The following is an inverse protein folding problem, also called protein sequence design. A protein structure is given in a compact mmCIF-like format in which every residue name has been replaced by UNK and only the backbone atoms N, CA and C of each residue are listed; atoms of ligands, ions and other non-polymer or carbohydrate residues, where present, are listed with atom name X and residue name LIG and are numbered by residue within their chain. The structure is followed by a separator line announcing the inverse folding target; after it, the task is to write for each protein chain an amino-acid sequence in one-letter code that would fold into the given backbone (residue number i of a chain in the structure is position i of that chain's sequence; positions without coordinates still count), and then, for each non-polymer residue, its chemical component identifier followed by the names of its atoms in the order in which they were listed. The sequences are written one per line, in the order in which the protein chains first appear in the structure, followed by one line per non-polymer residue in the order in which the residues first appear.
data_IF_602553567618
#
_entry.id   IF_602553567618
#
_cell.length_a   1.000
_cell.length_b   1.000
_cell.length_c   1.000
_cell.angle_alpha   90.00
_cell.angle_beta   90.00
_cell.angle_gamma   90.00
#
_symmetry.space_group_name_H-M   'P 1'
#
loop_
_entity.id
_entity.type
_entity.pdbx_description
1 polymer ?
#
# COMPACT_ATOMS: atom_id res chain seq x y z
N UNK A 1 18.00 -12.85 17.37
CA UNK A 1 17.22 -11.48 17.83
C UNK A 1 17.28 -11.40 16.13
N UNK A 2 16.06 -11.54 15.92
CA UNK A 2 15.20 -10.81 14.33
C UNK A 2 15.47 -9.42 14.20
N UNK A 3 16.24 -9.25 13.29
CA UNK A 3 16.34 -7.55 12.94
C UNK A 3 15.13 -7.35 12.47
N UNK A 4 14.45 -6.50 13.01
CA UNK A 4 13.31 -5.92 12.68
C UNK A 4 13.16 -4.99 11.65
N UNK A 5 13.79 -5.64 9.85
CA UNK A 5 14.08 -5.11 8.96
C UNK A 5 12.55 -4.87 8.45
N UNK A 6 12.16 -3.32 7.94
CA UNK A 6 11.36 -3.10 7.32
C UNK A 6 11.65 -3.90 5.37
N UNK A 7 10.53 -4.58 5.07
CA UNK A 7 10.23 -5.43 4.34
C UNK A 7 11.04 -4.47 2.51
N UNK A 8 11.33 -5.56 1.85
CA UNK A 8 12.00 -4.68 0.63
C UNK A 8 11.23 -5.99 -0.29
N UNK A 9 11.26 -4.77 -1.17
CA UNK A 9 10.07 -5.80 -2.98
C UNK A 9 8.85 -5.32 -2.96
N UNK A 10 7.52 -5.93 -3.07
CA UNK A 10 6.37 -6.24 -3.01
C UNK A 10 5.38 -6.02 -1.46
N UNK A 11 5.08 -4.80 -1.31
CA UNK A 11 4.13 -5.02 0.31
C UNK A 11 2.87 -4.54 -0.11
N UNK A 12 1.95 -5.28 -0.51
CA UNK A 12 0.57 -4.68 -1.24
C UNK A 12 -0.24 -4.70 -0.21
N UNK A 13 -1.02 -3.57 -0.46
CA UNK A 13 -2.05 -3.37 0.43
C UNK A 13 -3.26 -3.88 0.46
N UNK A 14 -4.32 -5.03 1.73
CA UNK A 14 -5.43 -5.38 1.37
C UNK A 14 -6.38 -4.87 1.07
N UNK A 15 -7.53 -4.96 -0.02
CA UNK A 15 -8.81 -4.09 0.48
C UNK A 15 -9.82 -4.70 1.05
N UNK A 16 -10.58 -4.18 1.70
CA UNK A 16 -11.41 -4.15 2.64
C UNK A 16 -13.20 -5.01 1.88
N UNK A 17 -12.94 -6.61 1.98
CA UNK A 17 -14.16 -6.96 1.57
C UNK A 17 -15.66 -6.66 2.56
N UNK A 18 -16.22 -7.08 1.47
CA UNK A 18 -18.11 -6.27 1.52
C UNK A 18 -19.08 -6.85 1.08
N UNK A 19 -19.72 -7.16 1.88
CA UNK A 19 -20.76 -8.15 1.28
C UNK A 19 -21.75 -7.05 0.93
N UNK A 20 -23.12 -7.67 -0.11
CA UNK A 20 -24.00 -6.35 -0.62
C UNK A 20 -24.78 -5.73 0.37
N UNK A 21 -25.12 -6.10 1.56
CA UNK A 21 -25.62 -5.27 2.59
C UNK A 21 -24.47 -4.35 3.64
N UNK A 22 -23.30 -4.36 2.81
CA UNK A 22 -22.34 -3.37 3.25
C UNK A 22 -21.48 -3.68 4.79
N UNK A 23 -21.96 -4.90 5.13
CA UNK A 23 -20.95 -5.80 6.45
C UNK A 23 -19.51 -6.27 5.94
N UNK A 24 -18.58 -6.18 6.79
CA UNK A 24 -17.32 -6.51 5.82
C UNK A 24 -17.44 -8.06 6.19
N UNK A 25 -16.93 -9.09 5.13
CA UNK A 25 -16.60 -10.36 4.81
C UNK A 25 -15.32 -10.65 5.09
N UNK A 26 -15.08 -11.12 6.81
CA UNK A 26 -13.83 -10.95 7.74
C UNK A 26 -12.94 -12.45 6.71
N UNK A 27 -14.40 -13.30 6.17
CA UNK A 27 -13.79 -14.75 5.85
C UNK A 27 -13.01 -13.93 3.85
N UNK A 28 -13.41 -13.61 3.47
CA UNK A 28 -12.89 -12.87 2.06
C UNK A 28 -11.46 -11.97 2.50
N UNK A 29 -11.41 -11.53 3.81
CA UNK A 29 -10.55 -10.96 3.81
C UNK A 29 -8.86 -11.73 4.26
N UNK A 30 -8.97 -12.95 5.04
CA UNK A 30 -8.49 -13.96 5.21
C UNK A 30 -8.11 -14.84 3.91
N UNK A 31 -8.94 -14.91 3.18
CA UNK A 31 -8.61 -15.56 1.93
C UNK A 31 -7.52 -14.59 1.00
N UNK A 32 -8.02 -13.50 1.22
CA UNK A 32 -7.13 -12.09 0.59
C UNK A 32 -5.60 -12.65 1.26
N UNK A 33 -5.57 -12.29 2.18
CA UNK A 33 -4.44 -12.51 3.58
C UNK A 33 -3.33 -13.94 2.65
N UNK A 34 -4.25 -15.39 2.62
CA UNK A 34 -3.55 -16.37 2.10
C UNK A 34 -3.30 -16.61 0.64
N UNK A 35 -3.98 -15.83 -0.45
CA UNK A 35 -3.74 -15.35 -1.61
C UNK A 35 -2.72 -14.70 -2.23
N UNK A 36 -2.50 -13.69 -1.03
CA UNK A 36 -1.24 -12.58 -1.48
C UNK A 36 -0.32 -12.99 -1.02
N UNK A 37 -0.15 -13.98 0.36
CA UNK A 37 1.26 -14.54 0.75
C UNK A 37 1.71 -15.53 -0.15
N UNK A 38 0.93 -16.92 -1.00
CA UNK A 38 1.07 -17.83 -1.62
C UNK A 38 1.22 -16.79 -3.19
N UNK A 39 1.18 -15.27 -3.62
CA UNK A 39 1.48 -14.89 -4.59
C UNK A 39 3.09 -14.71 -4.61
N UNK A 40 3.20 -14.53 -3.31
CA UNK A 40 5.26 -14.64 -3.28
C UNK A 40 5.19 -13.03 -2.72
N UNK A 41 4.57 -12.12 -2.08
CA UNK A 41 4.84 -10.52 -1.71
C UNK A 41 5.87 -10.87 -0.37
N UNK A 42 6.39 -9.60 0.29
CA UNK A 42 7.56 -9.88 0.63
C UNK A 42 6.84 -9.02 2.10
N UNK A 43 5.46 -8.33 2.19
CA UNK A 43 4.63 -7.99 3.75
C UNK A 43 3.56 -7.77 2.95
N UNK A 44 2.81 -7.24 3.81
CA UNK A 44 1.40 -6.91 3.70
C UNK A 44 1.06 -5.71 4.45
N UNK A 45 0.10 -4.70 4.01
CA UNK A 45 -0.58 -3.97 5.27
C UNK A 45 -1.85 -3.37 4.72
N UNK A 46 -2.18 -3.47 5.77
CA UNK A 46 -3.55 -2.52 5.94
C UNK A 46 -4.34 -1.98 7.43
N UNK A 47 -5.34 -1.64 7.71
CA UNK A 47 -5.89 -0.79 6.28
C UNK A 47 -5.55 0.54 5.83
N UNK A 48 -5.24 0.77 4.70
CA UNK A 48 -4.93 2.07 4.35
C UNK A 48 -5.88 2.88 3.29
N UNK A 49 -5.60 4.21 2.46
CA UNK A 49 -6.77 4.64 1.83
C UNK A 49 -7.59 3.44 0.69
N UNK A 50 -6.87 2.99 -0.07
CA UNK A 50 -7.60 2.09 -0.81
C UNK A 50 -8.28 0.63 -0.78
N UNK A 51 -7.77 0.42 1.15
CA UNK A 51 -8.85 -0.52 1.82
C UNK A 51 -10.00 0.14 1.88
N UNK A 52 -10.59 1.70 1.33
CA UNK A 52 -11.58 2.23 1.75
C UNK A 52 -11.21 2.76 3.48
N UNK A 53 -10.52 3.40 3.68
CA UNK A 53 -10.49 3.72 5.52
C UNK A 53 -11.41 4.20 5.91
N UNK A 54 -11.75 5.43 5.23
CA UNK A 54 -12.51 6.50 5.34
C UNK A 54 -13.91 6.25 5.65
N UNK A 55 -14.43 4.58 4.87
CA UNK A 55 -15.53 4.61 4.97
C UNK A 55 -15.90 3.27 6.36
N UNK A 56 -14.76 3.07 7.11
CA UNK A 56 -14.29 2.17 8.18
C UNK A 56 -14.53 3.06 9.65
N UNK A 57 -15.51 2.21 10.64
CA UNK A 57 -15.80 2.72 11.73
C UNK A 57 -14.13 2.60 12.83
N UNK A 58 -14.11 3.01 13.56
CA UNK A 58 -12.91 2.65 14.50
C UNK A 58 -13.00 1.53 14.99
N UNK A 59 -13.93 0.73 15.19
CA UNK A 59 -14.06 -0.56 15.70
C UNK A 59 -13.67 -2.04 15.02
N UNK A 60 -14.23 -1.55 13.53
CA UNK A 60 -13.85 -1.92 12.18
C UNK A 60 -12.21 -1.79 11.88
N UNK A 61 -11.71 -1.24 12.10
CA UNK A 61 -10.39 -1.03 11.70
C UNK A 61 -9.48 -1.43 12.43
N UNK A 62 -9.82 -1.59 14.09
CA UNK A 62 -9.47 -2.21 14.66
C UNK A 62 -8.77 -3.98 14.73
N UNK A 63 -10.18 -4.24 13.81
CA UNK A 63 -11.01 -5.79 14.07
C UNK A 63 -9.94 -5.93 12.52
N UNK A 64 -9.93 -5.25 11.82
CA UNK A 64 -8.44 -5.25 10.75
C UNK A 64 -7.47 -5.65 11.14
N UNK A 65 -7.18 -4.63 11.82
CA UNK A 65 -5.46 -4.66 12.21
C UNK A 65 -5.44 -6.29 12.98
N UNK A 66 -6.07 -6.31 13.96
CA UNK A 66 -5.89 -7.35 14.87
C UNK A 66 -6.10 -8.97 13.88
N UNK A 67 -7.18 -8.97 13.07
CA UNK A 67 -7.17 -10.32 11.99
C UNK A 67 -6.33 -10.76 11.28
N UNK A 68 -5.48 -9.30 10.98
CA UNK A 68 -4.73 -9.32 9.58
C UNK A 68 -3.44 -9.56 10.19
N UNK A 69 -2.93 -9.21 11.83
CA UNK A 69 -1.76 -9.57 12.44
C UNK A 69 -2.04 -11.09 12.82
N UNK A 70 -2.72 -11.41 13.08
CA UNK A 70 -3.05 -13.17 13.77
C UNK A 70 -3.04 -13.92 12.11
N UNK A 71 -3.86 -13.45 11.69
CA UNK A 71 -4.11 -14.37 10.40
C UNK A 71 -2.19 -14.43 9.52
N UNK A 72 -1.54 -13.46 9.52
CA UNK A 72 -0.51 -13.18 8.89
C UNK A 72 0.55 -13.83 9.55
N UNK A 73 0.45 -13.93 11.05
CA UNK A 73 0.84 -15.22 12.08
C UNK A 73 2.53 -15.13 11.68
N UNK A 74 3.13 -13.75 11.84
CA UNK A 74 4.78 -13.35 11.35
C UNK A 74 5.04 -13.96 9.72
N UNK A 75 4.77 -15.23 9.25
CA UNK A 75 5.03 -15.19 7.75
C UNK A 75 5.39 -14.81 6.88
N UNK A 76 4.94 -13.33 7.04
CA UNK A 76 5.74 -11.72 6.13
C UNK A 76 5.30 -10.80 7.19
N UNK A 77 6.30 -9.74 7.17
CA UNK A 77 6.25 -8.51 7.79
C UNK A 77 4.69 -7.97 7.45
N UNK A 78 4.43 -7.26 8.16
CA UNK A 78 2.88 -6.60 8.56
C UNK A 78 3.08 -5.20 8.80
N UNK A 79 2.48 -4.23 7.95
CA UNK A 79 2.71 -2.81 8.30
C UNK A 79 1.25 -2.65 8.26
N UNK A 80 0.80 -2.05 9.56
CA UNK A 80 -0.43 -2.13 10.10
C UNK A 80 -0.58 0.11 9.45
N UNK A 81 -2.16 -0.28 9.01
CA UNK A 81 -2.48 1.32 8.74
C UNK A 81 -3.29 2.11 9.86
N UNK A 82 -2.39 3.02 10.58
CA UNK A 82 -2.60 4.24 11.23
C UNK A 82 -3.50 5.33 11.13
N UNK A 83 -3.71 5.81 9.87
CA UNK A 83 -3.94 7.38 9.47
C UNK A 83 -5.43 7.87 10.02
N UNK A 84 -5.16 8.99 10.32
CA UNK A 84 -6.47 9.60 11.43
C UNK A 84 -6.05 11.16 10.76
N UNK A 85 -6.78 12.21 10.46
CA UNK A 85 -6.60 13.78 10.62
C UNK A 85 -6.71 13.80 12.56
N UNK A 86 -7.15 12.94 13.25
CA UNK A 86 -6.57 13.23 14.14
C UNK A 86 -6.04 12.49 15.42
N UNK A 87 -4.39 13.23 16.09
CA UNK A 87 -3.64 12.51 16.14
C UNK A 87 -3.69 11.51 17.40
N UNK A 88 -4.88 11.40 18.39
CA UNK A 88 -4.98 11.08 19.22
C UNK A 88 -5.89 9.51 18.63
N UNK A 89 -6.14 10.08 17.64
CA UNK A 89 -6.94 8.72 17.16
C UNK A 89 -6.03 7.93 16.13
N UNK A 90 -5.12 8.53 15.16
CA UNK A 90 -4.09 7.99 15.08
C UNK A 90 -3.42 6.77 15.72
N UNK A 91 -2.77 8.02 17.10
CA UNK A 91 -2.04 7.11 17.90
C UNK A 91 -2.59 5.84 18.66
N UNK A 92 -3.55 6.00 18.82
CA UNK A 92 -4.79 4.78 19.21
C UNK A 92 -4.39 3.73 18.34
N UNK A 93 -4.58 3.62 16.75
CA UNK A 93 -4.20 2.58 15.78
C UNK A 93 -3.13 2.09 16.19
N UNK A 94 -1.97 3.09 16.15
CA UNK A 94 -0.52 3.04 16.21
C UNK A 94 -0.19 2.13 17.29
N UNK A 95 -0.85 2.44 18.74
CA UNK A 95 -0.83 1.38 19.69
C UNK A 95 -1.24 0.04 19.58
N UNK A 96 -2.60 -0.31 18.75
CA UNK A 96 -2.58 -1.56 18.15
C UNK A 96 -1.98 -2.66 16.99
N UNK A 97 -1.27 -1.31 16.43
CA UNK A 97 -0.04 -1.93 15.83
C UNK A 97 1.02 -2.21 16.81
N UNK A 98 1.25 -1.65 17.74
CA UNK A 98 2.63 -2.15 18.17
C UNK A 98 1.66 -3.94 19.30
N UNK A 99 0.94 -3.69 20.30
CA UNK A 99 -0.18 -4.36 20.62
C UNK A 99 0.44 -6.12 19.90
N UNK A 100 -0.41 -5.77 18.49
CA UNK A 100 -0.78 -7.09 17.38
C UNK A 100 1.05 -7.55 16.76
N UNK A 101 2.00 -6.99 17.30
CA UNK A 101 3.25 -7.35 16.94
C UNK A 101 3.91 -6.73 15.23
N UNK A 102 3.09 -5.90 14.78
CA UNK A 102 3.44 -5.01 13.44
C UNK A 102 5.14 -4.99 13.58
N UNK A 103 5.11 -5.08 12.10
CA UNK A 103 6.43 -4.41 12.30
C UNK A 103 6.97 -3.20 12.06
N UNK A 104 5.83 -2.15 12.03
CA UNK A 104 5.68 -0.83 11.28
C UNK A 104 3.74 -0.52 11.31
N UNK A 105 3.68 0.97 11.53
CA UNK A 105 2.44 1.25 11.06
C UNK A 105 2.93 2.44 10.22
N UNK A 106 2.05 2.46 9.29
CA UNK A 106 1.73 4.08 8.20
C UNK A 106 0.77 4.96 8.93
N UNK A 107 1.26 6.20 8.96
CA UNK A 107 0.20 7.05 8.79
C UNK A 107 0.33 8.56 7.92
N UNK A 108 -0.35 8.80 6.79
CA UNK A 108 -0.87 9.80 6.15
C UNK A 108 -0.85 11.19 6.82
N UNK A 109 -0.24 11.80 5.77
CA UNK A 109 0.53 13.51 6.47
C UNK A 109 -1.49 13.48 5.95
N UNK A 110 -1.89 14.70 7.37
CA UNK A 110 -3.19 15.25 6.92
C UNK A 110 -3.16 16.27 5.85
N UNK A 111 -4.02 16.27 5.26
CA UNK A 111 -4.63 17.09 3.53
C UNK A 111 -4.30 18.37 3.96
N UNK A 112 -4.89 18.40 5.46
CA UNK A 112 -4.77 20.22 5.90
C UNK A 112 -3.23 20.81 6.62
N UNK A 113 -2.43 19.85 6.43
CA UNK A 113 -1.09 20.17 6.77
C UNK A 113 -0.13 20.90 5.59
N UNK A 114 -0.76 20.08 4.49
CA UNK A 114 0.11 20.34 3.71
C UNK A 114 -0.03 21.73 3.09
N UNK A 115 1.32 22.43 3.13
CA UNK A 115 1.91 23.57 2.72
C UNK A 115 1.23 24.58 4.32
N UNK A 116 1.19 23.82 5.25
CA UNK A 116 1.18 24.30 6.98
C UNK A 116 3.28 24.50 7.19
N UNK A 117 3.41 25.52 7.97
CA UNK A 117 4.84 25.24 8.70
C UNK A 117 4.97 24.17 9.28
N UNK A 118 6.51 23.59 9.09
CA UNK A 118 6.78 22.25 9.42
C UNK A 118 6.34 22.29 10.88
N UNK A 119 7.07 23.00 11.66
CA UNK A 119 5.87 22.72 13.22
C UNK A 119 5.08 22.19 13.16
N UNK A 120 4.04 22.57 12.29
CA UNK A 120 2.57 22.02 12.71
C UNK A 120 2.59 20.52 12.32
N UNK A 121 3.15 20.04 11.48
CA UNK A 121 3.67 18.96 10.94
C UNK A 121 4.35 17.96 11.95
N UNK A 122 5.47 18.18 12.21
CA UNK A 122 5.97 18.09 13.64
C UNK A 122 5.65 17.86 14.58
N UNK A 123 4.26 18.24 15.00
CA UNK A 123 3.78 18.77 16.58
C UNK A 123 2.17 17.41 16.36
N UNK A 124 1.87 16.93 15.33
CA UNK A 124 0.93 16.47 14.87
C UNK A 124 1.76 15.18 15.39
N UNK A 125 2.64 15.23 14.30
CA UNK A 125 3.42 13.35 14.94
C UNK A 125 3.95 12.87 16.03
N UNK A 126 4.22 14.00 16.35
CA UNK A 126 4.96 13.87 17.93
C UNK A 126 3.87 13.71 18.75
N UNK A 127 2.76 13.80 18.64
CA UNK A 127 1.54 13.05 19.23
C UNK A 127 0.95 12.41 19.16
N UNK A 128 0.97 11.14 18.01
CA UNK A 128 0.73 9.97 17.30
C UNK A 128 1.78 9.49 18.05
N UNK A 129 3.39 10.06 18.24
CA UNK A 129 4.08 8.59 17.97
C UNK A 129 4.55 8.78 19.76
N UNK A 130 3.94 9.69 20.54
CA UNK A 130 3.80 9.38 22.27
C UNK A 130 3.66 7.85 22.60
N UNK A 131 4.93 7.53 23.46
CA UNK A 131 4.58 6.31 23.84
C UNK A 131 4.88 4.89 22.81
N UNK A 132 5.06 5.57 21.85
CA UNK A 132 5.18 4.23 20.69
C UNK A 132 6.47 3.82 20.50
N UNK A 133 6.84 2.69 20.48
CA UNK A 133 8.49 2.25 19.83
C UNK A 133 8.39 1.70 18.63
N UNK A 134 7.34 0.90 17.93
CA UNK A 134 7.30 0.74 16.77
C UNK A 134 7.59 1.29 15.69
N UNK A 135 8.60 0.89 14.54
CA UNK A 135 8.80 1.84 13.86
C UNK A 135 7.64 2.62 12.70
N UNK A 136 7.47 4.14 12.50
CA UNK A 136 6.44 4.57 11.96
C UNK A 136 7.21 4.94 10.40
N UNK A 137 6.45 4.88 9.75
CA UNK A 137 6.25 5.23 8.28
C UNK A 137 5.39 6.49 8.13
N UNK A 138 5.71 7.73 7.75
CA UNK A 138 4.89 8.37 6.81
C UNK A 138 4.53 8.39 5.82
N UNK A 139 3.08 8.43 5.54
CA UNK A 139 2.60 8.16 4.11
C UNK A 139 2.40 9.92 3.48
N UNK A 140 3.03 10.32 2.26
CA UNK A 140 3.12 11.51 2.12
C UNK A 140 2.55 11.12 0.69
N UNK A 141 1.35 11.51 0.95
CA UNK A 141 0.50 11.65 -0.29
C UNK A 141 -0.34 12.69 -0.44
N UNK A 142 0.04 13.47 -1.07
CA UNK A 142 -0.42 15.20 -1.41
C UNK A 142 -1.28 14.94 -3.24
N UNK A 143 -2.24 14.76 -3.42
CA UNK A 143 -3.11 14.16 -4.92
C UNK A 143 -2.44 15.66 -5.65
N UNK A 144 -1.79 15.26 -6.53
CA UNK A 144 -1.81 16.24 -7.83
C UNK A 144 -0.39 17.13 -7.09
N UNK A 145 0.31 16.98 -5.92
CA UNK A 145 0.82 17.82 -5.44
C UNK A 145 2.82 17.10 -4.76
N UNK A 146 3.62 18.44 -4.70
CA UNK A 146 5.01 17.96 -4.34
C UNK A 146 5.01 17.27 -2.86
N UNK A 147 4.04 16.84 -2.02
CA UNK A 147 3.90 16.69 -0.57
C UNK A 147 5.09 17.51 0.49
N UNK A 148 5.70 16.64 1.35
CA UNK A 148 6.35 17.70 2.14
C UNK A 148 7.94 17.95 1.39
N UNK A 149 8.00 19.12 1.87
CA UNK A 149 9.58 19.73 1.57
C UNK A 149 10.56 19.07 2.12
N UNK A 150 11.74 18.78 1.43
CA UNK A 150 12.80 18.14 2.31
C UNK A 150 13.38 18.79 3.75
N UNK A 151 12.70 20.12 4.14
CA UNK A 151 13.62 20.36 5.21
C UNK A 151 12.34 19.95 6.14
N UNK A 152 11.08 20.28 5.85
CA UNK A 152 9.87 19.57 6.74
C UNK A 152 10.27 17.74 7.20
N UNK A 153 10.88 17.18 6.09
CA UNK A 153 11.20 16.02 6.28
C UNK A 153 12.34 15.49 7.37
N UNK A 154 13.17 16.68 7.16
CA UNK A 154 14.67 16.31 8.23
C UNK A 154 14.01 17.00 9.52
N UNK A 155 13.23 17.94 10.01
CA UNK A 155 12.60 18.43 10.93
C UNK A 155 12.15 17.15 11.49
N UNK A 156 11.35 16.65 10.74
CA UNK A 156 10.27 15.01 11.29
C UNK A 156 11.52 14.16 11.62
N UNK A 157 12.52 13.88 11.23
CA UNK A 157 13.63 12.76 10.65
C UNK A 157 13.97 13.18 12.28
N UNK A 158 14.55 13.92 12.55
CA UNK A 158 15.44 14.92 14.07
C UNK A 158 14.22 14.99 15.41
N UNK A 159 13.25 14.93 14.82
CA UNK A 159 12.02 15.16 16.09
C UNK A 159 11.61 14.02 16.04
N UNK A 160 11.40 13.03 15.57
CA UNK A 160 10.56 11.08 15.70
C UNK A 160 12.09 10.03 15.52
N UNK A 161 12.17 9.69 16.73
CA UNK A 161 13.52 8.52 16.77
C UNK A 161 12.73 7.35 16.05
N UNK A 162 11.63 7.45 16.15
CA UNK A 162 10.69 5.84 15.47
C UNK A 162 10.54 6.64 13.80
N UNK A 163 10.75 7.24 13.63
CA UNK A 163 10.91 7.21 12.51
C UNK A 163 11.45 6.43 11.42
N UNK A 164 10.83 5.53 10.73
CA UNK A 164 12.04 4.67 10.00
C UNK A 164 11.64 5.16 8.05
N UNK A 165 10.24 6.05 7.83
CA UNK A 165 10.74 5.79 6.68
C UNK A 165 9.59 6.42 6.13
N UNK A 166 9.53 6.52 4.72
CA UNK A 166 8.99 7.86 3.92
C UNK A 166 7.78 6.63 2.58
N UNK A 167 6.21 6.42 2.74
CA UNK A 167 5.62 6.23 2.15
C UNK A 167 5.60 7.29 0.80
N UNK A 168 5.93 7.66 -0.41
CA UNK A 168 6.13 8.68 -1.73
C UNK A 168 5.17 8.63 -2.40
N UNK A 169 4.43 9.42 -2.55
CA UNK A 169 3.06 9.41 -3.13
C UNK A 169 2.68 10.80 -4.00
N UNK A 170 3.38 11.53 -4.31
CA UNK A 170 3.63 12.68 -4.93
C UNK A 170 4.05 12.70 -6.12
N UNK A 171 3.66 13.67 -7.15
CA UNK A 171 3.88 14.02 -8.58
C UNK A 171 4.63 14.77 -9.00
N UNK A 172 5.80 14.43 -9.99
CA UNK A 172 6.57 13.40 -9.70
C UNK A 172 7.19 12.75 -8.70
N UNK A 173 6.90 11.55 -8.34
CA UNK A 173 7.36 10.70 -7.39
C UNK A 173 9.12 10.35 -7.41
N UNK A 174 9.34 10.09 -8.95
CA UNK A 174 11.05 9.31 -9.49
C UNK A 174 11.93 11.01 -9.03
N UNK A 175 11.77 11.75 -8.91
CA UNK A 175 12.97 13.08 -8.32
C UNK A 175 12.97 13.00 -6.87
N UNK A 176 11.49 12.78 -6.15
CA UNK A 176 11.49 13.27 -4.66
C UNK A 176 12.15 11.75 -4.06
N UNK A 177 12.00 10.67 -4.54
CA UNK A 177 13.00 9.21 -3.94
C UNK A 177 14.39 9.51 -4.00
N UNK A 178 14.87 10.25 -5.22
CA UNK A 178 16.22 10.37 -5.12
C UNK A 178 16.64 11.23 -4.25
N UNK A 179 16.01 12.68 -4.14
CA UNK A 179 16.18 13.83 -3.19
C UNK A 179 16.37 12.86 -1.53
N UNK A 180 14.81 12.38 -1.53
CA UNK A 180 14.68 11.57 -0.42
C UNK A 180 16.32 10.55 0.45
N UNK A 181 15.93 9.83 -0.57
CA UNK A 181 17.17 8.69 -0.69
C UNK A 181 18.75 9.56 -0.63
N UNK A 182 19.04 10.13 -0.87
CA UNK A 182 20.33 11.22 -0.76
C UNK A 182 21.21 11.74 0.26
N UNK A 183 19.57 12.42 0.85
CA UNK A 183 19.64 13.16 2.21
C UNK A 183 19.88 12.20 3.21
N UNK A 184 19.18 10.86 3.37
CA UNK A 184 18.87 10.12 4.89
C UNK A 184 19.96 8.69 4.64
N UNK A 185 20.20 8.30 3.67
CA UNK A 185 21.17 6.83 3.64
C UNK A 185 20.22 5.85 2.76
N UNK A 186 21.06 4.73 3.02
CA UNK A 186 20.14 3.49 2.32
C UNK A 186 19.27 2.91 3.44
N UNK A 187 19.50 3.32 4.98
CA UNK A 187 18.79 2.68 6.22
C UNK A 187 17.56 3.48 6.46
N UNK A 188 17.14 4.47 5.51
CA UNK A 188 16.08 5.47 6.07
C UNK A 188 15.28 4.21 4.77
N UNK A 189 14.06 3.99 5.21
CA UNK A 189 12.99 3.30 4.44
C UNK A 189 12.00 3.87 3.10
N UNK A 190 12.39 3.77 1.94
CA UNK A 190 11.48 4.48 1.05
C UNK A 190 10.57 3.46 0.46
N UNK A 191 9.24 3.83 0.48
CA UNK A 191 8.48 2.86 -0.22
C UNK A 191 7.39 3.73 -1.31
N UNK A 192 7.17 3.41 -2.51
CA UNK A 192 6.11 4.07 -3.69
C UNK A 192 4.88 3.29 -3.41
N UNK A 193 3.99 3.70 -3.83
CA UNK A 193 2.42 3.47 -3.92
C UNK A 193 1.74 4.05 -5.41
N UNK A 194 0.63 4.17 -4.81
CA UNK A 194 -0.70 4.74 -6.18
C UNK A 194 -0.09 3.72 -7.62
N UNK A 195 -0.71 2.71 -7.47
CA UNK A 195 -0.62 1.77 -8.24
C UNK A 195 0.82 1.43 -9.36
N UNK A 196 1.58 2.06 -8.69
CA UNK A 196 3.13 1.95 -9.29
C UNK A 196 3.45 2.06 -10.99
N UNK A 197 2.44 3.44 -11.46
CA UNK A 197 2.96 3.14 -13.22
C UNK A 197 4.26 3.70 -13.36
N UNK A 198 5.32 4.38 -12.30
CA UNK A 198 6.34 4.39 -11.88
C UNK A 198 7.84 3.18 -11.34
N UNK A 199 7.36 2.14 -11.73
CA UNK A 199 7.71 0.64 -10.81
C UNK A 199 9.15 0.56 -11.16
N UNK A 200 9.63 0.67 -12.28
CA UNK A 200 11.02 0.30 -12.99
C UNK A 200 11.87 1.62 -12.61
N UNK A 201 11.33 3.11 -12.60
CA UNK A 201 12.14 4.75 -12.27
C UNK A 201 12.09 3.80 -10.85
N UNK A 202 11.31 3.63 -10.05
CA UNK A 202 11.20 3.54 -8.98
C UNK A 202 12.33 2.23 -8.06
N UNK A 203 12.40 1.19 -8.83
CA UNK A 203 13.59 0.93 -8.81
C UNK A 203 15.01 0.52 -8.95
N UNK A 204 15.06 1.19 -10.28
CA UNK A 204 16.33 1.90 -10.42
C UNK A 204 16.71 3.10 -9.77
N UNK A 205 16.01 3.25 -8.94
CA UNK A 205 16.02 4.80 -7.90
C UNK A 205 16.76 4.29 -6.33
N UNK A 206 16.85 3.12 -6.48
CA UNK A 206 16.66 2.02 -5.46
C UNK A 206 15.78 2.57 -4.03
N UNK A 207 14.23 2.37 -4.99
CA UNK A 207 13.14 2.44 -4.02
C UNK A 207 13.34 1.13 -2.88
N UNK A 208 13.12 0.75 -1.44
CA UNK A 208 13.39 -0.65 -0.68
C UNK A 208 11.62 -1.15 -1.19
N UNK A 209 10.75 -0.21 -1.17
CA UNK A 209 9.18 -1.26 -1.46
C UNK A 209 8.57 -0.43 -2.18
N UNK A 210 7.59 -1.31 -2.98
CA UNK A 210 6.01 -0.61 -3.36
C UNK A 210 5.22 -1.29 -3.17
N UNK A 211 3.94 -0.46 -2.65
CA UNK A 211 2.72 -0.79 -1.92
C UNK A 211 1.61 -1.06 -2.86
N UNK A 212 1.38 -1.91 -3.78
CA UNK A 212 0.49 -1.62 -4.70
C UNK A 212 -1.15 -2.17 -4.22
N UNK A 213 -1.94 -2.53 -5.55
CA UNK A 213 -2.89 -3.43 -5.00
C UNK A 213 -2.70 -5.10 -4.43
N UNK A 214 -3.17 -5.52 -3.90
CA UNK A 214 -2.94 -6.88 -4.06
C UNK A 214 -3.67 -8.35 -4.54
N UNK A 215 -4.43 -7.60 -5.45
CA UNK A 215 -4.70 -8.23 -6.55
C UNK A 215 -3.96 -8.27 -7.61
N UNK A 216 -3.00 -7.61 -8.04
CA UNK A 216 -2.18 -8.22 -9.00
C UNK A 216 -0.49 -8.88 -7.98
N UNK A 217 -0.55 -9.42 -7.58
CA UNK A 217 1.05 -9.94 -6.58
C UNK A 217 1.50 -10.81 -7.22
N UNK A 218 0.84 -11.63 -7.85
CA UNK A 218 1.81 -12.44 -8.52
C UNK A 218 2.74 -12.21 -9.99
N UNK A 219 1.96 -11.09 -10.27
CA UNK A 219 2.52 -9.84 -11.55
C UNK A 219 4.02 -9.27 -11.20
N UNK A 220 3.14 -8.36 -9.62
CA UNK A 220 4.50 -7.37 -9.30
C UNK A 220 5.99 -8.69 -8.98
N UNK A 221 5.22 -10.12 -7.84
CA UNK A 221 6.16 -10.36 -7.49
C UNK A 221 7.44 -10.97 -8.71
N UNK A 222 6.30 -11.54 -10.01
CA UNK A 222 7.15 -11.70 -11.06
C UNK A 222 8.37 -10.81 -11.81
N UNK A 223 8.08 -9.61 -11.44
CA UNK A 223 8.89 -8.39 -12.23
C UNK A 223 10.03 -8.30 -11.05
N UNK A 224 9.56 -7.73 -9.73
CA UNK A 224 10.32 -8.07 -8.85
C UNK A 224 11.35 -9.18 -8.45
N UNK A 225 11.10 -10.11 -8.75
CA UNK A 225 11.98 -11.46 -9.59
C UNK A 225 13.46 -11.19 -10.45
N UNK A 226 12.57 -11.14 -11.58
CA UNK A 226 13.46 -10.83 -12.03
C UNK A 226 14.63 -9.71 -12.36
N UNK A 227 14.00 -8.04 -11.72
CA UNK A 227 14.54 -7.52 -11.87
C UNK A 227 15.72 -7.29 -10.78
N UNK A 228 15.06 -8.08 -9.01
CA UNK A 228 15.92 -8.45 -8.17
C UNK A 228 17.36 -9.47 -8.99
N UNK A 229 17.13 -10.33 -9.26
CA UNK A 229 18.17 -11.62 -10.08
C UNK A 229 19.02 -10.64 -11.50
N UNK A 230 18.81 -9.51 -11.44
CA UNK A 230 19.58 -8.90 -12.46
C UNK A 230 19.03 -8.77 -13.90
N UNK A 231 18.27 -9.18 -14.16
CA UNK A 231 17.30 -8.80 -15.15
C UNK A 231 16.77 -8.40 -15.19
N UNK A 232 17.18 -7.03 -15.30
CA UNK A 232 16.13 -5.30 -15.85
C UNK A 232 15.47 -5.74 -17.05
N UNK A 233 15.82 -6.18 -18.02
CA UNK A 233 15.53 -6.32 -19.39
C UNK A 233 13.81 -6.98 -18.96
N UNK A 234 14.17 -8.46 -18.65
CA UNK A 234 13.09 -8.86 -18.21
C UNK A 234 12.02 -8.23 -17.81
N UNK A 235 12.34 -7.65 -16.67
CA UNK A 235 11.40 -6.95 -15.39
C UNK A 235 10.62 -5.58 -16.21
N UNK A 236 11.62 -4.93 -17.42
CA UNK A 236 10.96 -4.18 -18.72
C UNK A 236 9.47 -5.11 -18.92
N UNK A 237 9.96 -5.59 -19.90
CA UNK A 237 9.10 -6.47 -20.87
C UNK A 237 8.40 -7.34 -19.82
N UNK A 238 7.51 -7.99 -18.65
CA UNK A 238 7.12 -8.27 -18.21
C UNK A 238 6.10 -6.91 -17.32
N UNK A 239 6.48 -5.86 -16.64
CA UNK A 239 6.03 -4.57 -16.73
C UNK A 239 5.09 -3.92 -18.16
N UNK A 240 5.35 -3.99 -19.22
CA UNK A 240 4.77 -3.25 -20.24
C UNK A 240 3.64 -4.19 -20.49
N UNK A 241 3.99 -6.01 -19.89
CA UNK A 241 2.59 -6.71 -20.02
C UNK A 241 1.55 -6.29 -19.70
N UNK A 242 2.26 -5.80 -18.17
CA UNK A 242 1.23 -5.41 -16.94
C UNK A 242 0.56 -3.66 -17.29
N UNK A 243 1.31 -3.10 -18.11
CA UNK A 243 0.50 -1.54 -18.57
C UNK A 243 -0.33 -1.49 -18.68
N UNK A 244 -1.07 -2.77 -19.47
CA UNK A 244 -3.04 -2.11 -20.29
C UNK A 244 -3.76 -2.20 -18.64
N UNK A 245 -3.27 -2.70 -17.86
CA UNK A 245 -4.04 -2.70 -16.61
C UNK A 245 -3.92 -1.57 -15.86
N UNK A 246 -2.55 -1.56 -15.53
CA UNK A 246 -2.83 -0.38 -14.91
C UNK A 246 -2.84 1.07 -15.17
N UNK A 247 -2.99 1.21 -16.37
CA UNK A 247 -3.45 2.43 -17.03
C UNK A 247 -5.29 2.41 -17.23
N UNK A 248 -6.02 1.33 -17.03
CA UNK A 248 -7.28 1.11 -17.07
C UNK A 248 -7.56 1.50 -15.30
N UNK A 249 -6.86 0.72 -14.52
CA UNK A 249 -7.23 0.80 -13.30
C UNK A 249 -7.02 2.33 -12.36
N UNK A 250 -6.10 2.48 -12.72
CA UNK A 250 -5.21 4.06 -12.03
C UNK A 250 -6.22 5.53 -12.99
N UNK A 251 -6.97 5.12 -13.04
CA UNK A 251 -7.81 6.97 -13.53
C UNK A 251 -8.26 7.48 -12.36
N UNK A 252 -8.48 7.05 -11.46
CA UNK A 252 -9.22 7.19 -10.26
C UNK A 252 -9.16 6.53 -9.39
N UNK A 253 -9.06 7.11 -7.91
CA UNK A 253 -9.16 5.87 -6.63
C UNK A 253 -10.15 5.11 -6.63
N UNK A 254 -11.27 5.56 -6.39
CA UNK A 254 -12.74 4.71 -6.96
C UNK A 254 -12.42 3.72 -7.84
N UNK A 255 -12.24 4.02 -8.77
CA UNK A 255 -12.19 3.32 -10.16
C UNK A 255 -11.30 2.26 -10.41
N UNK A 256 -9.96 2.69 -9.11
CA UNK A 256 -9.30 1.43 -8.89
C UNK A 256 -9.62 0.64 -7.92
N UNK A 257 -10.14 1.03 -6.99
CA UNK A 257 -10.61 0.02 -5.47
C UNK A 257 -11.71 -0.72 -6.61
N UNK A 258 -12.96 -0.28 -7.37
CA UNK A 258 -13.51 -1.08 -7.90
C UNK A 258 -13.24 -2.06 -8.99
N UNK A 259 -12.05 -1.87 -9.83
CA UNK A 259 -11.66 -2.95 -10.83
C UNK A 259 -11.14 -3.86 -10.01
N UNK A 260 -9.88 -3.14 -8.53
CA UNK A 260 -9.67 -5.02 -8.13
C UNK A 260 -10.82 -5.60 -7.13
N UNK A 261 -11.21 -5.25 -6.64
CA UNK A 261 -12.92 -5.60 -6.48
C UNK A 261 -13.41 -6.56 -7.17
N UNK A 262 -13.75 -6.13 -8.17
CA UNK A 262 -14.43 -7.19 -9.08
C UNK A 262 -13.37 -7.93 -9.87
N UNK A 263 -12.06 -7.38 -10.46
CA UNK A 263 -10.74 -8.46 -10.66
C UNK A 263 -11.00 -9.75 -8.97
N UNK A 264 -11.21 -9.46 -8.10
CA UNK A 264 -10.56 -10.33 -7.30
C UNK A 264 -11.70 -11.11 -7.07
N UNK A 265 -13.63 -10.75 -7.23
CA UNK A 265 -14.30 -11.66 -7.08
C UNK A 265 -14.63 -12.43 -8.52
N UNK A 266 -14.04 -11.88 -9.33
CA UNK A 266 -13.79 -12.86 -10.93
C UNK A 266 -12.50 -13.76 -10.05
N UNK A 267 -12.05 -13.63 -9.33
CA UNK A 267 -10.74 -14.81 -8.87
C UNK A 267 -11.01 -15.67 -8.05
N UNK A 268 -12.97 -15.81 -7.60
CA UNK A 268 -13.16 -16.22 -6.37
C UNK A 268 -12.99 -15.87 -5.24
N UNK A 269 -11.74 -14.79 -4.87
CA UNK A 269 -11.41 -14.65 -3.11
C UNK A 269 -12.32 -13.75 -2.59
N UNK A 270 -13.39 -13.12 -3.44
CA UNK A 270 -14.65 -12.22 -2.71
C UNK A 270 -15.69 -13.20 -2.94
N UNK A 271 -16.70 -12.54 -2.19
CA UNK A 271 -18.18 -12.92 -2.36
C UNK A 271 -18.67 -11.88 -3.52
N UNK A 272 -18.60 -10.61 -3.22
CA UNK A 272 -19.04 -9.62 -3.66
C UNK A 272 -17.92 -8.52 -3.76
N UNK A 273 -18.34 -7.65 -5.37
CA UNK A 273 -17.47 -6.25 -5.80
C UNK A 273 -17.73 -5.37 -4.45
N UNK A 274 -18.68 -5.37 -3.48
CA UNK A 274 -19.07 -4.23 -2.62
C UNK A 274 -18.24 -3.22 -2.58
N UNK A 275 -18.30 -2.12 -2.33
CA UNK A 275 -17.72 -0.54 -1.93
C UNK A 275 -18.59 -0.31 -1.36
N UNK A 276 -18.15 -0.03 0.24
CA UNK A 276 -18.75 1.62 0.87
C UNK A 276 -18.87 2.82 0.47
N UNK A 277 -17.21 3.07 -0.25
CA UNK A 277 -17.25 4.69 -0.87
C UNK A 277 -18.56 5.10 -1.44
N UNK A 278 -19.01 6.71 -1.34
CA UNK A 278 -19.93 6.41 -1.59
C UNK A 278 -20.02 6.68 -3.71
N UNK A 279 -20.97 5.91 -3.94
CA UNK A 279 -21.97 6.60 -5.25
C UNK A 279 -20.80 6.21 -6.51
N UNK A 280 -19.60 5.60 -5.97
CA UNK A 280 -19.14 5.12 -7.34
C UNK A 280 -19.95 4.03 -8.40
N UNK A 281 -20.05 4.12 -9.33
CA UNK A 281 -20.79 2.66 -10.28
C UNK A 281 -19.93 2.83 -12.18
N UNK A 282 -19.46 1.94 -12.69
CA UNK A 282 -19.73 1.93 -13.51
C UNK A 282 -20.56 2.18 -14.62
N UNK A 283 -20.28 2.90 -15.76
CA UNK A 283 -21.20 2.59 -16.68
C UNK A 283 -21.12 1.66 -17.40
N UNK A 284 -21.70 1.48 -18.33
CA UNK A 284 -21.88 -0.18 -19.53
C UNK A 284 -20.33 0.11 -20.11
N UNK A 285 -20.02 0.76 -20.22
CA UNK A 285 -18.82 1.21 -21.71
C UNK A 285 -17.38 0.85 -20.62
N UNK A 286 -17.59 1.42 -19.46
CA UNK A 286 -16.25 0.79 -18.32
C UNK A 286 -16.80 -0.05 -18.09
N UNK A 287 -17.75 -0.79 -17.46
CA UNK A 287 -17.81 -2.33 -16.66
C UNK A 287 -17.54 -3.25 -17.97
N UNK A 288 -17.86 -2.95 -19.27
CA UNK A 288 -17.52 -3.82 -20.32
C UNK A 288 -15.79 -4.36 -20.60
N UNK A 289 -15.00 -2.83 -20.46
CA UNK A 289 -13.61 -2.38 -21.01
C UNK A 289 -13.10 -3.14 -19.31
N UNK A 290 -13.85 -3.28 -18.40
CA UNK A 290 -12.91 -3.55 -17.10
C UNK A 290 -13.03 -5.25 -16.76
N UNK A 291 -14.10 -5.72 -17.78
CA UNK A 291 -14.27 -7.65 -17.81
C UNK A 291 -13.04 -7.73 -19.10
N UNK A 292 -12.62 -7.04 -20.20
CA UNK A 292 -11.02 -7.36 -21.13
C UNK A 292 -10.63 -6.91 -20.60
N UNK A 293 -9.83 -6.29 -19.49
CA UNK A 293 -9.15 -5.90 -18.84
C UNK A 293 -8.96 -7.08 -17.55
N UNK A 294 -9.60 -7.47 -17.12
CA UNK A 294 -9.79 -8.60 -16.15
C UNK A 294 -9.41 -9.83 -17.00
N UNK A 295 -9.71 -10.32 -17.78
CA UNK A 295 -9.68 -11.15 -18.75
C UNK A 295 -8.39 -11.45 -19.15
N UNK A 296 -7.65 -10.39 -19.85
CA UNK A 296 -6.51 -10.01 -20.10
C UNK A 296 -5.40 -10.43 -19.22
N UNK A 297 -5.31 -9.69 -18.05
CA UNK A 297 -5.13 -10.51 -16.59
C UNK A 297 -4.76 -11.35 -16.16
N UNK A 298 -5.94 -11.72 -16.33
CA UNK A 298 -5.75 -13.33 -15.58
C UNK A 298 -5.27 -14.29 -16.68
N UNK A 299 -5.35 -13.96 -18.23
CA UNK A 299 -4.54 -14.34 -18.70
C UNK A 299 -2.70 -14.49 -18.49
N UNK A 300 -2.40 -13.39 -18.17
CA UNK A 300 -1.06 -12.88 -17.69
C UNK A 300 -0.56 -13.95 -16.55
N UNK A 301 -1.37 -13.63 -15.24
CA UNK A 301 -1.34 -14.49 -14.19
C UNK A 301 -1.18 -15.86 -14.33
N UNK A 302 -2.05 -16.64 -15.35
CA UNK A 302 -1.66 -18.02 -15.54
C UNK A 302 -0.44 -18.15 -16.36
N UNK A 303 0.36 -17.15 -16.74
CA UNK A 303 1.60 -17.59 -17.52
C UNK A 303 2.67 -17.27 -16.52
N UNK A 304 2.14 -16.78 -15.51
CA UNK A 304 3.48 -16.37 -14.36
C UNK A 304 3.53 -17.49 -13.61
N UNK A 305 2.12 -17.90 -13.39
CA UNK A 305 2.16 -19.39 -12.67
C UNK A 305 2.65 -20.28 -13.41
N UNK A 306 2.63 -20.59 -14.42
CA UNK A 306 3.58 -21.98 -14.95
C UNK A 306 5.30 -21.86 -14.89
N UNK A 307 5.42 -22.86 -15.05
CA UNK A 307 6.52 -23.82 -14.32
C UNK A 307 7.82 -22.99 -15.30
N UNK A 308 9.00 -22.50 -15.44
CA UNK A 308 9.46 -22.18 -16.31
C UNK A 308 10.17 -22.88 -17.23
N UNK A 309 10.08 -23.83 -18.57
CA UNK A 309 10.03 -24.58 -18.93
C UNK A 309 11.67 -24.95 -19.37
#
# INVERSE_FOLDING_TARGET
MTTNRLPRGFVPLLETPFFEDGSIDYDGLLALIEDTIAGGTNGLTAPLVASEVHALTKEERQQIITIAAAAIGGRVPFIAGASSDDPDLARHFARIAADTGATAYIVAVPPALYGHPAQDVVTFFQSVVDGIETPLIIQDLQWNGPGLDLTTIKRLRDALPTLAGLKIETVPAGPKYTTVRNAFGPDFFISGGWAVPQLIEALDRGVDAMIPESALVRGFATIYKAYSGGDRSEAVRLFRELAPVLMFSNQELYHSIAFFKRLMARKGLLKSAAMRAPGYSWDRFSATVADEVIDYYLSLEARYAAPER
#
